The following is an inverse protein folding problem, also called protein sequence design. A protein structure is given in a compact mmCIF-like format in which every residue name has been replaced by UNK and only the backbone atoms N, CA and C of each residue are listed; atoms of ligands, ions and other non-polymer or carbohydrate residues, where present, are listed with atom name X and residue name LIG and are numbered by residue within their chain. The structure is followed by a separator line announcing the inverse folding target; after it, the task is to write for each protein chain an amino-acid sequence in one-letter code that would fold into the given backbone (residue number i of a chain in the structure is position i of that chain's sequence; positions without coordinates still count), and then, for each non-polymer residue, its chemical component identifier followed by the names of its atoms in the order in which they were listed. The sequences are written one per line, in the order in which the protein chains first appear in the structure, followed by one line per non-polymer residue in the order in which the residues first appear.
data_IF_506630890322
#
_entry.id   IF_506630890322
#
_cell.length_a   1.000
_cell.length_b   1.000
_cell.length_c   1.000
_cell.angle_alpha   90.00
_cell.angle_beta   90.00
_cell.angle_gamma   90.00
#
_symmetry.space_group_name_H-M   'P 1'
#
loop_
_entity.id
_entity.type
_entity.pdbx_description
1 polymer ?
#
# COMPACT_ATOMS: atom_id res chain seq x y z
N UNK A 1 8.11 -13.18 -4.35
CA UNK A 1 7.76 -11.94 -4.41
C UNK A 1 8.04 -11.58 -3.14
N UNK A 2 8.58 -12.07 -2.13
CA UNK A 2 9.04 -11.82 -1.05
C UNK A 2 10.08 -10.71 -0.69
N UNK A 3 10.87 -10.44 -1.67
CA UNK A 3 11.75 -9.46 -1.73
C UNK A 3 11.08 -8.41 -1.96
N UNK A 4 10.17 -7.94 -2.66
CA UNK A 4 9.39 -6.48 -2.62
C UNK A 4 9.34 -5.57 -1.42
N UNK A 5 9.00 -6.48 -0.65
CA UNK A 5 8.81 -6.20 1.23
C UNK A 5 9.73 -5.78 1.79
N UNK A 6 9.80 -4.78 2.76
CA UNK A 6 10.74 -4.97 3.40
C UNK A 6 10.92 -5.70 4.66
N UNK A 7 11.58 -6.06 5.49
CA UNK A 7 11.60 -6.67 6.77
C UNK A 7 11.24 -6.68 8.17
N UNK A 8 10.47 -5.81 7.84
CA UNK A 8 9.46 -4.48 9.02
C UNK A 8 8.51 -4.38 9.05
N UNK A 9 8.32 -4.79 7.75
CA UNK A 9 6.40 -4.65 7.10
C UNK A 9 5.68 -5.96 7.59
N UNK A 10 4.49 -5.92 8.64
CA UNK A 10 3.76 -6.63 8.99
C UNK A 10 2.15 -6.82 8.15
N UNK A 11 1.93 -5.26 7.47
CA UNK A 11 0.43 -5.83 7.24
C UNK A 11 0.96 -5.87 5.22
N UNK A 12 -0.36 -6.75 4.99
CA UNK A 12 -0.33 -7.48 3.76
C UNK A 12 0.43 -8.13 3.56
N UNK A 13 1.38 -8.98 4.39
CA UNK A 13 2.60 -9.79 4.01
C UNK A 13 1.94 -11.12 4.31
N UNK A 14 2.31 -12.30 3.92
CA UNK A 14 1.95 -13.73 4.14
C UNK A 14 2.82 -13.71 5.62
N UNK A 15 1.88 -14.83 6.45
CA UNK A 15 2.54 -14.97 7.68
C UNK A 15 2.67 -14.02 8.61
N UNK A 16 1.89 -12.86 8.72
CA UNK A 16 2.19 -11.39 9.27
C UNK A 16 1.20 -10.84 9.77
N UNK A 17 1.29 -9.72 10.60
CA UNK A 17 -0.14 -9.29 10.61
C UNK A 17 -0.09 -8.41 11.74
N UNK A 18 -1.51 -7.74 12.55
CA UNK A 18 -1.38 -7.09 13.89
C UNK A 18 -0.56 -7.33 14.89
N UNK A 19 -1.13 -9.34 15.04
CA UNK A 19 -0.45 -9.89 16.13
C UNK A 19 1.31 -10.19 16.33
N UNK A 20 1.63 -10.18 14.95
CA UNK A 20 3.10 -10.00 15.07
C UNK A 20 3.53 -8.46 15.22
N UNK A 21 3.12 -7.74 14.34
CA UNK A 21 3.35 -6.83 15.12
C UNK A 21 3.81 -6.22 16.84
N UNK A 22 2.48 -6.24 17.08
CA UNK A 22 2.61 -5.97 18.63
C UNK A 22 3.56 -6.77 19.01
N UNK A 23 4.01 -7.87 18.95
CA UNK A 23 4.89 -9.01 19.45
C UNK A 23 6.00 -8.02 19.40
N UNK A 24 6.63 -7.58 17.97
CA UNK A 24 7.62 -7.39 17.49
C UNK A 24 7.91 -5.93 18.27
N UNK A 25 6.53 -5.40 18.38
CA UNK A 25 6.95 -3.54 19.20
C UNK A 25 7.29 -3.66 20.20
N UNK A 26 6.17 -4.44 21.06
CA UNK A 26 6.44 -4.90 22.52
C UNK A 26 7.96 -5.39 22.92
N UNK A 27 8.50 -6.07 22.28
CA UNK A 27 10.00 -7.03 22.05
C UNK A 27 10.82 -5.48 22.27
N UNK A 28 10.78 -4.98 21.24
CA UNK A 28 11.50 -3.45 21.00
C UNK A 28 11.61 -2.59 22.07
N UNK A 29 10.71 -2.54 22.56
CA UNK A 29 10.47 -1.40 24.13
C UNK A 29 11.28 -2.24 25.43
N UNK A 30 10.46 -3.58 25.60
CA UNK A 30 10.85 -4.32 26.77
C UNK A 30 12.50 -4.40 26.86
N UNK A 31 13.08 -4.48 25.61
CA UNK A 31 14.90 -4.62 25.21
C UNK A 31 15.29 -3.54 25.53
N UNK A 32 14.74 -2.05 24.74
CA UNK A 32 15.15 -1.40 24.94
C UNK A 32 15.11 -0.66 26.68
N UNK A 33 14.43 -0.86 27.07
CA UNK A 33 13.97 -0.63 28.64
C UNK A 33 14.96 -1.22 29.60
N UNK A 34 15.10 -2.93 29.45
CA UNK A 34 16.21 -3.33 30.25
C UNK A 34 17.54 -2.80 29.83
N UNK A 35 17.80 -2.63 28.93
CA UNK A 35 19.08 -1.83 28.57
C UNK A 35 19.47 0.04 29.15
N UNK A 36 18.06 -0.04 29.53
CA UNK A 36 18.35 1.50 30.18
C UNK A 36 18.31 2.58 29.67
N UNK A 37 17.91 2.26 28.53
CA UNK A 37 17.35 3.12 27.70
C UNK A 37 16.00 3.81 27.65
N UNK A 38 15.87 5.00 27.30
CA UNK A 38 13.97 5.36 27.34
C UNK A 38 13.84 5.43 25.85
N UNK A 39 12.50 5.35 25.63
CA UNK A 39 11.56 5.05 24.48
C UNK A 39 11.00 5.96 24.63
N UNK A 40 10.52 6.54 22.87
CA UNK A 40 9.69 7.41 22.13
C UNK A 40 9.01 6.47 21.39
N UNK A 41 8.07 6.61 20.83
CA UNK A 41 7.09 6.50 19.59
C UNK A 41 6.33 7.25 18.98
N UNK A 42 6.41 7.15 17.88
CA UNK A 42 6.23 8.10 16.60
C UNK A 42 4.69 7.05 15.93
N UNK A 43 3.79 7.30 15.87
CA UNK A 43 2.89 7.00 15.23
C UNK A 43 2.24 7.78 14.29
N UNK A 44 2.20 7.40 12.96
CA UNK A 44 1.54 8.02 11.88
C UNK A 44 0.47 7.20 10.90
N UNK A 45 -0.96 7.55 10.91
CA UNK A 45 -1.91 7.45 9.89
C UNK A 45 -2.19 7.89 8.70
N UNK A 46 -2.22 7.26 7.26
CA UNK A 46 -2.38 8.05 6.05
C UNK A 46 -3.73 8.01 6.04
N UNK A 47 -4.17 9.56 5.32
CA UNK A 47 -5.30 9.64 4.92
C UNK A 47 -5.80 9.53 3.87
N UNK A 48 -7.05 8.39 4.13
CA UNK A 48 -7.01 7.76 2.52
C UNK A 48 -5.77 7.17 1.60
N UNK A 49 -5.43 6.36 2.58
CA UNK A 49 -3.93 5.50 2.21
C UNK A 49 -4.60 5.03 0.76
N UNK A 50 -5.28 3.85 0.45
CA UNK A 50 -5.70 3.76 -0.96
C UNK A 50 -5.59 4.28 -1.97
N UNK A 51 -6.98 5.58 -2.18
CA UNK A 51 -7.30 6.24 -2.68
C UNK A 51 -6.36 7.48 -2.97
N UNK A 52 -5.13 7.48 -1.95
CA UNK A 52 -4.25 8.65 -3.02
C UNK A 52 -3.15 7.86 -3.85
N UNK A 53 -3.33 6.85 -3.72
CA UNK A 53 -1.91 6.13 -4.86
C UNK A 53 -1.79 6.72 -6.10
N UNK A 54 -1.04 7.29 -6.34
CA UNK A 54 -0.72 8.04 -7.86
C UNK A 54 -0.40 6.59 -8.83
N UNK A 55 -0.95 6.26 -9.98
CA UNK A 55 -0.73 5.22 -10.81
C UNK A 55 0.26 5.54 -11.36
N UNK A 56 0.89 6.44 -11.87
CA UNK A 56 2.49 7.23 -12.63
C UNK A 56 3.22 6.61 -11.85
N UNK A 57 3.39 7.05 -10.46
CA UNK A 57 4.41 6.61 -9.04
C UNK A 57 4.53 5.42 -8.73
N UNK A 58 3.45 4.54 -8.92
CA UNK A 58 3.24 3.36 -8.62
C UNK A 58 3.91 2.47 -9.89
N UNK A 59 3.24 2.65 -11.11
CA UNK A 59 4.36 2.30 -12.49
C UNK A 59 5.42 2.47 -12.44
N UNK A 60 6.25 3.79 -12.06
CA UNK A 60 7.33 4.10 -12.31
C UNK A 60 8.25 3.09 -10.82
N UNK A 61 7.66 3.10 -10.07
CA UNK A 61 8.49 1.94 -8.84
C UNK A 61 8.38 0.48 -9.42
N UNK A 62 7.35 0.53 -9.92
CA UNK A 62 7.82 -1.38 -10.63
C UNK A 62 8.93 -0.91 -11.39
N UNK A 63 8.72 -0.21 -12.44
CA UNK A 63 10.14 -0.15 -13.10
C UNK A 63 11.75 0.09 -12.57
N UNK A 64 11.00 0.66 -11.67
CA UNK A 64 12.47 1.56 -10.79
C UNK A 64 13.52 -0.23 -9.83
N UNK A 65 12.06 -1.01 -9.92
CA UNK A 65 12.33 -2.32 -9.43
C UNK A 65 12.76 -3.49 -10.14
N UNK A 66 12.94 -3.21 -11.29
CA UNK A 66 13.62 -4.20 -12.27
C UNK A 66 12.25 -5.13 -12.40
N UNK A 67 10.88 -4.68 -12.70
CA UNK A 67 9.77 -5.64 -12.36
C UNK A 67 9.47 -5.66 -14.35
N UNK A 68 9.51 -7.03 -14.77
CA UNK A 68 9.56 -7.17 -16.03
C UNK A 68 7.85 -6.37 -16.80
N UNK A 69 8.74 -6.15 -18.21
CA UNK A 69 7.84 -4.96 -18.59
C UNK A 69 5.91 -5.65 -18.83
N UNK A 70 6.07 -6.78 -19.59
CA UNK A 70 4.81 -7.38 -19.37
C UNK A 70 3.66 -6.93 -18.19
N UNK A 71 4.79 -7.69 -17.43
CA UNK A 71 3.76 -7.31 -15.59
C UNK A 71 3.15 -5.87 -15.97
N UNK A 72 4.40 -5.12 -15.67
CA UNK A 72 4.21 -3.22 -15.24
C UNK A 72 3.37 -3.19 -16.92
N UNK A 73 3.08 -3.36 -17.32
CA UNK A 73 1.91 -3.34 -18.79
C UNK A 73 0.27 -3.60 -18.46
N UNK A 74 0.52 -5.31 -17.49
CA UNK A 74 -0.59 -5.63 -16.82
C UNK A 74 -1.65 -4.86 -16.05
N UNK A 75 -0.78 -4.44 -15.15
CA UNK A 75 -0.43 -3.68 -13.78
C UNK A 75 -1.49 -2.27 -14.00
N UNK A 76 -0.41 -1.38 -15.62
CA UNK A 76 -0.71 -0.28 -16.16
C UNK A 76 -2.34 -0.33 -16.64
N UNK A 77 -2.84 -1.50 -17.36
CA UNK A 77 -3.44 -1.01 -17.85
C UNK A 77 -5.10 -1.99 -16.94
N UNK A 78 -4.61 -2.25 -16.16
CA UNK A 78 -5.73 -2.39 -15.25
C UNK A 78 -6.11 -1.48 -14.21
N UNK A 79 -4.94 -0.28 -14.32
CA UNK A 79 -5.45 1.42 -13.05
C UNK A 79 -5.82 2.23 -14.13
N UNK A 80 -5.64 1.96 -15.70
CA UNK A 80 -6.12 2.76 -16.85
C UNK A 80 -7.50 2.03 -16.73
N UNK A 81 -7.69 1.26 -17.23
CA UNK A 81 -9.19 0.18 -17.78
C UNK A 81 -10.30 1.16 -16.75
N UNK A 82 -10.05 1.78 -15.30
CA UNK A 82 -10.79 2.17 -14.47
C UNK A 82 -11.12 3.36 -14.59
N UNK A 83 -12.88 3.87 -14.36
CA UNK A 83 -13.67 4.71 -14.66
C UNK A 83 -14.53 4.69 -13.67
N UNK A 84 -15.28 5.63 -13.09
CA UNK A 84 -16.15 6.33 -11.71
C UNK A 84 -17.19 7.22 -12.68
N UNK A 85 -18.23 6.49 -12.24
CA UNK A 85 -19.58 7.61 -12.40
C UNK A 85 -20.32 7.24 -11.41
N UNK A 86 -20.98 8.40 -10.92
CA UNK A 86 -21.84 9.00 -9.69
C UNK A 86 -23.36 8.44 -10.84
N UNK A 87 -24.07 7.97 -9.57
CA UNK A 87 -25.68 7.97 -9.28
C UNK A 87 -26.39 8.66 -8.47
N UNK A 88 -26.94 9.26 -8.95
CA UNK A 88 -27.83 9.87 -7.48
C UNK A 88 -29.31 10.03 -8.19
N UNK A 89 -30.51 8.87 -7.45
CA UNK A 89 -31.30 8.41 -7.99
C UNK A 89 -31.88 7.94 -9.54
N UNK A 90 -32.10 8.92 -10.33
CA UNK A 90 -32.45 8.69 -11.82
C UNK A 90 -31.50 9.46 -12.37
N UNK A 91 -30.42 10.46 -11.73
CA UNK A 91 -29.15 11.25 -12.92
C UNK A 91 -28.28 10.36 -12.36
N UNK A 92 -27.47 10.10 -14.02
CA UNK A 92 -25.45 10.04 -13.38
C UNK A 92 -25.07 10.87 -14.18
N UNK A 93 -23.98 10.84 -13.84
CA UNK A 93 -22.80 11.84 -14.14
C UNK A 93 -21.82 11.23 -15.45
N UNK A 94 -21.14 12.04 -16.12
CA UNK A 94 -20.39 11.77 -17.13
C UNK A 94 -19.60 10.93 -16.29
N UNK A 95 -18.98 9.79 -17.07
CA UNK A 95 -17.95 8.81 -16.84
C UNK A 95 -16.52 9.39 -16.57
N UNK A 96 -15.60 9.08 -15.86
CA UNK A 96 -14.20 10.09 -15.22
C UNK A 96 -13.06 8.57 -15.46
N UNK A 97 -12.09 9.04 -15.90
CA UNK A 97 -11.07 7.81 -15.58
C UNK A 97 -10.91 8.31 -13.56
N UNK A 98 -9.92 6.92 -13.51
CA UNK A 98 -9.04 7.30 -12.02
C UNK A 98 -8.03 7.31 -11.73
N UNK A 99 -7.42 8.44 -11.78
CA UNK A 99 -6.22 8.73 -11.93
C UNK A 99 -5.33 8.49 -10.64
N UNK A 100 -6.24 8.66 -9.21
CA UNK A 100 -5.51 8.18 -8.12
C UNK A 100 -6.26 7.25 -7.56
N UNK A 101 -5.70 6.16 -6.38
CA UNK A 101 -6.02 5.32 -5.68
C UNK A 101 -6.75 4.18 -6.35
N UNK A 102 -7.00 2.97 -5.81
CA UNK A 102 -7.18 1.52 -5.91
C UNK A 102 -8.58 1.47 -6.15
N UNK A 103 -9.13 0.73 -6.73
CA UNK A 103 -10.68 0.09 -6.29
C UNK A 103 -10.72 -0.55 -5.26
N UNK A 104 -11.81 -0.20 -3.97
CA UNK A 104 -11.87 -1.27 -2.58
C UNK A 104 -12.28 -2.33 -3.40
N UNK A 105 -11.62 -3.23 -2.44
CA UNK A 105 -12.47 -4.85 -2.58
C UNK A 105 -10.98 -5.53 -3.97
N UNK A 106 -10.09 -4.44 -4.60
CA UNK A 106 -9.38 -5.24 -5.29
C UNK A 106 -8.52 -6.20 -4.53
N UNK A 107 -7.44 -7.30 -5.78
CA UNK A 107 -6.84 -8.42 -4.72
C UNK A 107 -5.85 -7.43 -4.90
N UNK A 108 -5.34 -6.24 -6.45
CA UNK A 108 -4.08 -5.90 -5.97
C UNK A 108 -4.28 -4.46 -5.44
N UNK A 109 -5.24 -4.28 -4.11
CA UNK A 109 -4.98 -3.14 -3.89
C UNK A 109 -3.92 -3.29 -2.79
N UNK A 110 -3.79 -3.92 -1.83
CA UNK A 110 -3.09 -4.58 -0.82
C UNK A 110 -1.23 -4.62 -1.10
N UNK A 111 -1.62 -4.78 -2.25
CA UNK A 111 0.36 -5.33 -3.15
C UNK A 111 0.67 -3.81 -3.78
N UNK A 112 -0.51 -3.25 -4.37
CA UNK A 112 0.01 -1.64 -4.49
C UNK A 112 0.26 -0.65 -3.75
N UNK A 113 -0.74 -1.09 -2.36
CA UNK A 113 0.10 -0.02 -1.52
C UNK A 113 1.22 -0.32 -1.06
N UNK A 114 1.28 -1.76 -0.41
CA UNK A 114 2.61 -2.08 -0.10
C UNK A 114 3.75 -1.71 -0.65
N UNK A 115 3.90 -2.10 -2.32
CA UNK A 115 5.01 -1.69 -3.09
C UNK A 115 5.36 0.62 -2.98
N UNK A 116 3.87 1.06 -2.98
CA UNK A 116 3.41 2.37 -3.19
C UNK A 116 4.87 3.29 -1.81
N UNK A 117 4.32 2.52 -0.72
CA UNK A 117 5.04 2.72 0.39
C UNK A 117 5.76 2.07 0.74
N UNK A 118 6.68 1.33 0.01
CA UNK A 118 8.10 0.78 0.11
C UNK A 118 9.60 1.51 0.76
N UNK A 119 9.22 2.77 -0.28
CA UNK A 119 10.81 3.56 -0.12
C UNK A 119 10.84 4.56 1.57
N UNK A 120 9.40 4.05 2.55
CA UNK A 120 9.18 4.85 3.85
C UNK A 120 9.19 3.47 4.90
#
# INVERSE_FOLDING_TARGET
MDWLQPPFRQGFTRARGTATQIVCTGKTITDALANGNSVSMISTDLSKAFDSINHKALIKKLQDKDVPTNITKIIENYLADTQLKGRFRTTETEEKPILHGMLQGSILGPLAFNLYVHDI
#
